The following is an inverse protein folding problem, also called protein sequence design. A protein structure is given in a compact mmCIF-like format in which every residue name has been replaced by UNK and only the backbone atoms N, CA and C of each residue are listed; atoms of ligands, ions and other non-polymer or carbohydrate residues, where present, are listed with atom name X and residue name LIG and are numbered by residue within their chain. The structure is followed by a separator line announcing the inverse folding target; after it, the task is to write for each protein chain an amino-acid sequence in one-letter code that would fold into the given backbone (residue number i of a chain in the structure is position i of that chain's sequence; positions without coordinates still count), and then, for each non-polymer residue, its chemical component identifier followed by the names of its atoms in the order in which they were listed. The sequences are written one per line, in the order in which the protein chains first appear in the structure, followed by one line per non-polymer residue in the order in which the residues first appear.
data_IF_469134047205
#
_entry.id   IF_469134047205
#
_cell.length_a   1.000
_cell.length_b   1.000
_cell.length_c   1.000
_cell.angle_alpha   90.00
_cell.angle_beta   90.00
_cell.angle_gamma   90.00
#
_symmetry.space_group_name_H-M   'P 1'
#
loop_
_entity.id
_entity.type
_entity.pdbx_description
1 polymer ?
#
# COMPACT_ATOMS: atom_id res chain seq x y z
N UNK A 1 -29.56 -31.53 -19.30
CA UNK A 1 -30.25 -30.66 -17.77
C UNK A 1 -29.13 -30.95 -17.18
N UNK A 2 -28.17 -32.38 -16.64
CA UNK A 2 -27.29 -31.85 -16.04
C UNK A 2 -26.46 -31.59 -16.35
N UNK A 3 -25.99 -30.96 -17.72
CA UNK A 3 -24.60 -30.42 -18.10
C UNK A 3 -25.01 -29.07 -18.01
N UNK A 4 -26.24 -28.38 -18.22
CA UNK A 4 -26.63 -26.71 -18.48
C UNK A 4 -26.61 -26.19 -16.45
N UNK A 5 -27.11 -27.17 -15.79
CA UNK A 5 -26.88 -27.05 -14.10
C UNK A 5 -25.46 -27.20 -13.81
N UNK A 6 -24.65 -27.81 -14.03
CA UNK A 6 -22.98 -27.67 -13.67
C UNK A 6 -22.86 -26.65 -14.36
N UNK A 7 -22.92 -26.43 -15.83
CA UNK A 7 -22.11 -25.07 -16.55
C UNK A 7 -22.39 -23.34 -15.40
N UNK A 8 -23.79 -23.66 -15.34
CA UNK A 8 -24.10 -22.42 -14.35
C UNK A 8 -24.19 -22.48 -12.90
N UNK A 9 -23.94 -23.55 -12.37
CA UNK A 9 -23.22 -23.20 -10.95
C UNK A 9 -21.70 -23.04 -10.91
N UNK A 10 -21.11 -23.63 -11.73
CA UNK A 10 -19.46 -23.16 -11.95
C UNK A 10 -18.98 -21.83 -12.31
N UNK A 11 -20.08 -21.03 -13.38
CA UNK A 11 -19.88 -19.41 -13.50
C UNK A 11 -20.68 -18.90 -12.21
N UNK A 12 -20.81 -19.41 -11.14
CA UNK A 12 -21.71 -18.01 -9.94
C UNK A 12 -20.77 -18.31 -8.82
N UNK A 13 -19.86 -19.68 -9.05
CA UNK A 13 -18.35 -19.68 -7.36
C UNK A 13 -17.18 -18.77 -7.99
N UNK A 14 -17.23 -18.37 -9.54
CA UNK A 14 -16.22 -17.18 -9.97
C UNK A 14 -16.97 -15.90 -9.47
N UNK A 15 -17.93 -15.67 -9.26
CA UNK A 15 -18.40 -14.16 -8.72
C UNK A 15 -18.26 -14.21 -7.56
N UNK A 16 -17.25 -15.08 -6.76
CA UNK A 16 -17.57 -14.95 -5.61
C UNK A 16 -16.62 -14.24 -4.40
N UNK A 17 -15.32 -14.61 -5.72
CA UNK A 17 -13.69 -14.11 -5.42
C UNK A 17 -13.56 -13.27 -5.13
N UNK A 18 -14.24 -12.20 -5.32
CA UNK A 18 -13.60 -10.31 -5.77
C UNK A 18 -12.89 -10.30 -4.48
N UNK A 19 -11.85 -10.73 -4.20
CA UNK A 19 -10.31 -10.21 -3.44
C UNK A 19 -9.88 -9.82 -4.64
N UNK A 20 -9.15 -8.51 -4.98
CA UNK A 20 -8.95 -8.23 -6.03
C UNK A 20 -7.34 -8.45 -5.38
N UNK A 21 -6.40 -9.16 -6.11
CA UNK A 21 -4.95 -9.22 -6.14
C UNK A 21 -4.16 -8.35 -5.09
N UNK A 22 -4.86 -6.79 -5.37
CA UNK A 22 -4.43 -5.58 -4.55
C UNK A 22 -4.98 -5.22 -3.40
N UNK A 23 -6.34 -6.00 -2.99
CA UNK A 23 -6.62 -5.88 -1.80
C UNK A 23 -6.12 -7.16 -0.95
N UNK A 24 -5.24 -7.74 -1.28
CA UNK A 24 -4.44 -9.08 -0.37
C UNK A 24 -3.12 -8.20 0.03
N UNK A 25 -2.31 -8.17 -1.05
CA UNK A 25 -1.21 -7.31 -1.40
C UNK A 25 -1.58 -6.56 0.38
N UNK A 26 -2.53 -5.03 0.31
CA UNK A 26 -3.11 -4.28 1.07
C UNK A 26 -3.03 -4.64 2.48
N UNK A 27 -3.71 -5.69 2.58
CA UNK A 27 -4.06 -6.52 3.85
C UNK A 27 -2.83 -7.38 4.22
N UNK A 28 -2.16 -7.77 3.72
CA UNK A 28 -0.72 -8.17 4.16
C UNK A 28 0.35 -7.07 4.85
N UNK A 29 0.59 -6.10 3.81
CA UNK A 29 1.36 -5.30 4.39
C UNK A 29 0.78 -4.52 5.96
N UNK A 30 -0.87 -4.08 5.99
CA UNK A 30 -1.47 -3.79 7.06
C UNK A 30 -0.77 -4.33 8.40
N UNK A 31 -1.38 -5.69 8.06
CA UNK A 31 -1.50 -6.63 8.75
C UNK A 31 0.07 -6.41 9.93
N UNK A 32 1.38 -6.61 8.56
CA UNK A 32 2.72 -6.78 9.20
C UNK A 32 3.05 -5.71 9.64
N UNK A 33 2.89 -4.55 9.18
CA UNK A 33 3.17 -3.16 10.12
C UNK A 33 2.10 -3.00 11.49
N UNK A 34 0.83 -3.49 11.25
CA UNK A 34 0.28 -3.15 12.68
C UNK A 34 1.17 -4.27 13.62
N UNK A 35 1.33 -5.37 13.41
CA UNK A 35 1.95 -5.88 14.58
C UNK A 35 3.24 -5.60 14.66
N UNK A 36 4.31 -4.84 13.60
CA UNK A 36 5.46 -3.96 13.79
C UNK A 36 5.40 -2.73 14.93
N UNK A 37 4.28 -2.17 14.96
CA UNK A 37 4.22 -1.10 15.68
C UNK A 37 3.39 -0.94 16.79
N UNK A 38 2.50 -1.58 16.76
CA UNK A 38 1.41 -2.18 17.86
C UNK A 38 0.17 -1.18 17.91
N UNK A 39 0.15 -0.54 16.37
CA UNK A 39 -1.08 0.10 16.31
C UNK A 39 -2.21 -0.53 15.81
N UNK A 40 -3.39 0.02 15.93
CA UNK A 40 -4.37 -0.33 15.80
C UNK A 40 -5.20 0.40 14.92
N UNK A 41 -6.29 -0.84 13.87
CA UNK A 41 -6.82 -0.05 12.97
C UNK A 41 -7.59 1.00 13.13
N UNK A 42 -8.38 1.37 14.33
CA UNK A 42 -9.18 2.82 14.76
C UNK A 42 -8.25 3.83 14.60
N UNK A 43 -7.09 3.91 14.97
CA UNK A 43 -5.98 4.82 14.91
C UNK A 43 -5.74 5.04 13.65
N UNK A 44 -5.17 4.16 13.10
CA UNK A 44 -4.66 4.35 11.72
C UNK A 44 -6.23 4.54 10.94
N UNK A 45 -7.62 4.33 11.09
CA UNK A 45 -8.54 4.86 10.12
C UNK A 45 -9.09 6.20 10.69
N UNK A 46 -8.55 6.62 11.73
CA UNK A 46 -8.83 8.16 12.43
C UNK A 46 -7.36 9.17 11.83
N UNK A 47 -6.72 8.76 11.13
CA UNK A 47 -5.46 9.25 10.99
C UNK A 47 -5.10 10.32 12.30
N UNK A 48 -5.25 9.36 13.35
CA UNK A 48 -4.76 10.79 14.71
C UNK A 48 -3.03 10.95 14.10
N UNK A 49 -2.33 11.82 14.35
CA UNK A 49 -1.12 11.86 14.51
C UNK A 49 -0.61 11.42 15.80
N UNK A 50 0.61 10.35 15.45
CA UNK A 50 0.63 9.64 16.81
C UNK A 50 2.09 8.99 16.83
N UNK A 51 3.39 8.73 17.01
CA UNK A 51 4.18 8.01 16.79
C UNK A 51 4.25 6.72 16.08
N UNK A 52 3.16 5.89 16.69
CA UNK A 52 2.83 4.41 16.17
C UNK A 52 2.15 5.02 14.62
N UNK A 53 1.46 6.03 14.25
CA UNK A 53 0.42 6.00 12.98
C UNK A 53 1.96 6.59 11.93
N UNK A 54 3.22 7.23 12.35
CA UNK A 54 4.25 8.05 11.56
C UNK A 54 5.11 6.34 11.35
N UNK A 55 5.59 5.45 12.25
CA UNK A 55 6.30 4.49 12.00
C UNK A 55 5.47 3.32 11.32
N UNK A 56 4.02 3.47 11.60
CA UNK A 56 3.36 2.87 10.58
C UNK A 56 3.62 2.44 8.95
N UNK A 57 3.56 3.83 8.68
CA UNK A 57 3.79 4.62 7.25
C UNK A 57 4.91 4.08 6.84
N UNK A 58 5.84 4.56 7.52
CA UNK A 58 7.45 4.26 7.16
C UNK A 58 7.40 2.32 7.08
N UNK A 59 6.80 1.77 7.75
CA UNK A 59 7.10 0.32 7.62
C UNK A 59 6.11 -0.12 6.36
N UNK A 60 5.10 0.56 6.09
CA UNK A 60 4.68 0.24 4.56
C UNK A 60 5.36 0.65 3.68
N UNK A 61 6.18 1.68 3.52
CA UNK A 61 7.36 1.98 2.27
C UNK A 61 7.84 1.19 2.49
N UNK A 62 8.80 0.65 3.68
CA UNK A 62 9.75 -0.91 3.53
C UNK A 62 9.46 -1.87 3.04
N UNK A 63 7.98 -2.36 3.80
CA UNK A 63 7.56 -3.31 3.52
C UNK A 63 7.35 -3.36 2.02
N UNK A 64 6.86 -2.64 1.34
CA UNK A 64 6.52 -2.27 -0.06
C UNK A 64 7.90 -1.85 -1.17
N UNK A 65 8.80 -2.42 -0.05
CA UNK A 65 10.22 -1.97 -0.91
C UNK A 65 10.83 -0.48 -1.50
N UNK A 66 9.69 0.42 -1.08
CA UNK A 66 10.29 1.53 -1.90
C UNK A 66 10.83 2.21 -1.01
N UNK A 67 11.27 2.06 0.40
CA UNK A 67 12.08 3.06 1.06
C UNK A 67 13.36 1.87 1.40
N UNK A 68 14.40 2.06 1.47
CA UNK A 68 15.34 1.35 1.91
C UNK A 68 15.89 1.94 3.91
N UNK A 69 15.40 0.95 4.86
CA UNK A 69 15.29 1.55 5.97
C UNK A 69 16.39 1.76 6.49
N UNK A 70 17.82 1.76 6.01
CA UNK A 70 18.93 2.02 6.63
C UNK A 70 19.91 3.32 6.12
N UNK A 71 19.31 3.80 4.85
CA UNK A 71 19.95 5.14 4.28
C UNK A 71 18.66 5.84 3.78
N UNK A 72 17.27 5.48 3.84
CA UNK A 72 16.59 6.55 3.48
C UNK A 72 16.29 6.86 2.30
N UNK A 73 16.65 5.86 1.29
CA UNK A 73 17.13 6.09 0.03
C UNK A 73 15.01 5.16 -0.68
N UNK A 74 14.96 6.25 -1.74
CA UNK A 74 13.91 5.38 -2.37
C UNK A 74 14.37 4.84 -3.79
N UNK A 75 13.77 3.13 -3.97
CA UNK A 75 13.94 2.84 -4.83
C UNK A 75 12.26 2.59 -5.76
N UNK A 76 11.85 2.99 -6.68
CA UNK A 76 10.62 2.47 -7.04
C UNK A 76 10.04 1.97 -8.07
N UNK A 77 11.37 1.17 -9.04
CA UNK A 77 11.78 0.24 -9.68
C UNK A 77 11.34 -1.28 -9.33
N UNK A 78 11.57 -1.39 -8.14
CA UNK A 78 11.16 -3.21 -7.91
C UNK A 78 9.77 -2.73 -7.53
N UNK A 79 9.02 -1.81 -6.91
CA UNK A 79 7.51 -1.75 -6.74
C UNK A 79 6.59 -1.88 -7.88
N UNK A 80 7.12 -0.52 -8.94
CA UNK A 80 6.14 -0.61 -9.83
C UNK A 80 6.28 -1.54 -10.91
N UNK A 81 7.38 -2.67 -11.55
CA UNK A 81 7.38 -3.63 -11.76
C UNK A 81 7.06 -4.92 -11.07
N UNK A 82 6.49 -4.35 -9.90
CA UNK A 82 5.39 -5.62 -9.77
C UNK A 82 4.14 -5.65 -9.86
N UNK A 83 4.17 -4.86 -10.82
CA UNK A 83 2.55 -4.41 -10.92
C UNK A 83 2.33 -4.70 -13.44
N UNK A 84 1.32 -4.97 -13.26
CA UNK A 84 1.00 -4.99 -14.95
C UNK A 84 1.32 -3.74 -15.59
N UNK A 85 1.62 -3.84 -17.14
CA UNK A 85 1.85 -2.29 -17.69
C UNK A 85 0.81 -1.49 -17.18
N UNK A 86 -0.32 -2.18 -17.35
CA UNK A 86 -1.91 -1.26 -17.56
C UNK A 86 -1.79 -0.43 -16.23
N UNK A 87 -1.23 -0.43 -15.15
CA UNK A 87 -1.31 0.37 -14.16
C UNK A 87 -0.04 0.54 -13.51
N UNK A 88 1.29 0.48 -14.25
CA UNK A 88 2.29 1.01 -13.99
C UNK A 88 2.64 2.29 -14.35
N UNK A 89 1.70 2.65 -15.27
CA UNK A 89 1.89 4.67 -15.60
C UNK A 89 1.09 5.19 -14.37
N UNK A 90 0.00 4.75 -13.67
CA UNK A 90 -0.96 4.96 -12.79
C UNK A 90 0.45 5.88 -11.49
N UNK A 91 1.37 4.53 -11.12
CA UNK A 91 2.09 4.62 -9.95
C UNK A 91 3.46 5.42 -10.40
N UNK A 92 3.63 5.45 -12.00
CA UNK A 92 4.80 6.35 -12.02
C UNK A 92 4.17 8.13 -12.04
N UNK A 93 3.08 8.11 -12.50
CA UNK A 93 2.70 9.16 -12.31
C UNK A 93 2.32 9.87 -10.86
N UNK A 94 1.64 8.85 -9.79
CA UNK A 94 1.90 8.98 -8.26
C UNK A 94 3.26 9.80 -7.70
N UNK A 95 4.17 9.07 -8.11
CA UNK A 95 5.44 9.14 -7.55
C UNK A 95 6.23 10.69 -8.12
N UNK A 96 5.72 10.76 -9.32
CA UNK A 96 6.53 12.14 -9.82
C UNK A 96 5.29 12.91 -9.48
N UNK A 97 3.99 12.95 -9.49
CA UNK A 97 3.41 14.19 -9.07
C UNK A 97 3.35 14.34 -7.09
N UNK A 98 3.54 13.15 -6.16
CA UNK A 98 4.53 13.74 -5.32
C UNK A 98 6.09 14.02 -4.73
N UNK A 99 6.32 14.21 -6.11
CA UNK A 99 8.12 14.35 -5.73
C UNK A 99 8.97 13.50 -4.72
N UNK A 100 8.85 12.29 -5.24
CA UNK A 100 9.33 11.50 -3.95
C UNK A 100 10.76 11.85 -4.29
N UNK A 101 11.53 12.02 -3.62
CA UNK A 101 12.58 11.76 -2.79
C UNK A 101 13.41 11.30 -2.05
N UNK A 102 14.67 10.96 -1.65
CA UNK A 102 15.02 9.77 -0.48
C UNK A 102 15.29 11.11 0.54
N UNK A 103 15.02 10.27 2.10
CA UNK A 103 14.55 10.93 3.20
C UNK A 103 15.85 11.96 3.62
N UNK A 104 15.87 13.00 3.69
CA UNK A 104 16.80 13.82 4.36
C UNK A 104 17.11 13.94 5.77
N UNK A 105 16.03 13.42 6.53
CA UNK A 105 16.06 13.52 8.13
C UNK A 105 16.70 12.39 8.72
N UNK A 106 17.13 12.13 10.03
CA UNK A 106 17.23 11.25 10.57
C UNK A 106 15.75 10.44 11.02
N UNK A 107 15.01 10.94 11.44
CA UNK A 107 13.39 10.71 11.75
C UNK A 107 12.75 9.91 10.04
N UNK A 108 12.52 8.94 9.67
CA UNK A 108 11.95 8.19 8.78
C UNK A 108 10.54 8.01 9.17
N UNK A 109 10.54 7.96 10.51
CA UNK A 109 8.78 7.83 10.79
C UNK A 109 8.22 9.16 10.47
N UNK A 110 9.09 10.85 11.12
CA UNK A 110 8.09 11.52 10.71
C UNK A 110 8.50 11.93 9.01
N UNK A 111 9.05 11.78 8.53
CA UNK A 111 9.73 12.23 6.74
C UNK A 111 8.38 11.16 6.10
N UNK A 112 8.08 9.48 6.26
CA UNK A 112 7.08 8.88 6.18
C UNK A 112 5.64 9.42 6.34
N UNK A 113 5.46 9.60 7.40
CA UNK A 113 4.30 10.56 7.79
C UNK A 113 3.96 11.24 7.02
N UNK A 114 4.87 12.56 6.63
CA UNK A 114 4.43 13.71 5.78
C UNK A 114 4.80 13.31 4.57
N UNK A 115 4.62 12.52 4.20
CA UNK A 115 4.69 11.97 2.60
C UNK A 115 3.23 11.61 2.53
N UNK A 116 2.79 10.70 3.38
CA UNK A 116 1.87 10.22 3.54
C UNK A 116 0.43 11.27 3.25
N UNK A 117 0.71 11.93 4.41
CA UNK A 117 -0.62 13.22 4.68
C UNK A 117 -0.51 14.09 3.61
N UNK A 118 0.61 14.60 3.13
CA UNK A 118 1.19 15.63 1.80
C UNK A 118 0.32 15.13 0.77
N UNK A 119 0.87 14.03 0.31
CA UNK A 119 0.89 13.87 -0.65
C UNK A 119 -0.08 12.10 -1.24
N UNK A 120 0.21 11.28 -0.91
CA UNK A 120 -0.66 9.88 -1.05
C UNK A 120 -0.94 9.67 -0.93
N UNK A 121 -1.83 10.03 0.30
CA UNK A 121 -3.71 10.25 0.65
C UNK A 121 -4.58 10.97 -0.02
N UNK A 122 -3.79 11.76 -0.42
CA UNK A 122 -4.75 12.62 -1.33
C UNK A 122 -4.99 11.69 -3.12
N UNK A 123 -4.06 10.35 -3.52
CA UNK A 123 -3.98 10.14 -4.65
C UNK A 123 -5.18 9.08 -5.38
N UNK A 124 -5.83 8.74 -5.82
CA UNK A 124 -6.58 7.87 -6.66
C UNK A 124 -5.81 6.62 -6.23
N UNK A 125 -6.14 5.72 -5.70
CA UNK A 125 -5.18 3.98 -5.40
C UNK A 125 -4.45 4.20 -4.31
N UNK A 126 -3.97 4.92 -3.99
CA UNK A 126 -2.76 5.14 -2.83
C UNK A 126 -4.04 4.87 -1.41
N UNK A 127 -4.31 4.38 -1.40
CA UNK A 127 -5.02 3.63 0.24
C UNK A 127 -4.43 2.69 0.95
N UNK A 128 -3.48 2.78 1.54
CA UNK A 128 -2.59 1.69 2.21
C UNK A 128 -3.33 1.62 3.57
N UNK A 129 -4.53 2.02 4.11
CA UNK A 129 -5.54 1.84 5.03
C UNK A 129 -5.41 0.36 5.64
#
# INVERSE_FOLDING_TARGET
MIKFVVLTILSLFIIHCQGSVKDEIVQKLRKACMAETGIDLDTILKQRDSPELKCYDKCILVNARLLNPDTGKFDMKPFIDSFPAEVTESWVKIFTDCKVTDFTSSDYCEEAFKYQMDCFSKQPGFYVV
#
